data_IF_280692990080
#
_entry.id   IF_280692990080
#
_cell.length_a   1.000
_cell.length_b   1.000
_cell.length_c   1.000
_cell.angle_alpha   90.00
_cell.angle_beta   90.00
_cell.angle_gamma   90.00
#
_symmetry.space_group_name_H-M   'P 1'
#
loop_
_entity.id
_entity.type
_entity.pdbx_description
1 polymer ?
#
# COMPACT_ATOMS: atom_id res chain seq x y z
N UNK A 1 5.99 14.52 -31.66
CA UNK A 1 5.44 13.95 -30.36
C UNK A 1 6.03 13.08 -29.54
N UNK A 2 6.15 13.59 -28.52
CA UNK A 2 7.21 12.05 -27.50
C UNK A 2 6.41 11.39 -27.14
N UNK A 3 6.31 10.23 -27.62
CA UNK A 3 5.24 9.00 -26.75
C UNK A 3 6.03 8.52 -25.81
N UNK A 4 6.18 9.17 -24.63
CA UNK A 4 7.02 8.65 -23.47
C UNK A 4 5.65 7.66 -22.83
N UNK A 5 5.94 6.46 -23.15
CA UNK A 5 5.54 5.08 -22.11
C UNK A 5 5.76 5.45 -20.82
N UNK A 6 4.99 6.38 -19.99
CA UNK A 6 5.01 6.80 -18.62
C UNK A 6 4.13 5.72 -17.88
N UNK A 7 5.13 4.38 -17.56
CA UNK A 7 4.93 3.58 -16.57
C UNK A 7 5.71 4.54 -15.41
N UNK A 8 4.46 4.53 -14.05
CA UNK A 8 5.20 4.93 -12.90
C UNK A 8 4.67 3.43 -11.75
N UNK A 9 5.62 3.08 -10.99
CA UNK A 9 6.09 2.37 -10.49
C UNK A 9 6.42 2.77 -9.27
N UNK A 10 5.61 2.64 -8.36
CA UNK A 10 5.89 3.46 -6.63
C UNK A 10 5.98 2.42 -5.87
N UNK A 11 6.81 1.97 -5.02
CA UNK A 11 6.68 1.54 -3.68
C UNK A 11 7.10 1.76 -2.67
N UNK A 12 6.28 1.68 -1.39
CA UNK A 12 6.50 2.56 -0.03
C UNK A 12 6.48 1.27 0.63
N UNK A 13 7.65 1.05 1.74
CA UNK A 13 8.10 0.08 2.87
C UNK A 13 7.93 1.04 4.39
N UNK A 14 7.30 0.63 5.15
CA UNK A 14 7.29 0.80 6.36
C UNK A 14 7.44 0.56 7.22
N UNK A 15 8.23 0.11 8.36
CA UNK A 15 8.78 -0.39 9.53
C UNK A 15 8.33 0.66 10.58
N UNK A 16 7.28 0.25 11.82
CA UNK A 16 7.22 0.87 12.89
C UNK A 16 7.24 -0.03 13.92
N UNK A 17 7.68 -0.34 14.62
CA UNK A 17 8.12 -0.74 16.21
C UNK A 17 6.90 0.29 17.19
N UNK A 18 6.09 -0.10 17.91
CA UNK A 18 5.52 0.35 18.89
C UNK A 18 5.87 -0.14 20.24
N UNK A 19 6.34 0.14 20.66
CA UNK A 19 7.08 -0.01 22.20
C UNK A 19 5.90 0.68 23.09
N UNK A 20 5.21 0.07 23.81
CA UNK A 20 4.02 0.27 24.85
C UNK A 20 4.73 -0.76 26.21
N UNK A 21 4.40 -0.14 27.54
CA UNK A 21 4.92 -0.85 28.76
C UNK A 21 2.83 -1.60 29.20
N UNK A 22 2.00 -1.58 28.43
CA UNK A 22 0.90 -2.28 28.57
C UNK A 22 0.57 -2.78 27.66
N UNK A 23 0.05 -3.88 27.57
CA UNK A 23 -0.09 -4.89 26.31
C UNK A 23 -1.31 -4.84 25.33
N UNK A 24 -1.96 -3.56 25.40
CA UNK A 24 -2.94 -2.96 24.56
C UNK A 24 -2.45 -1.38 24.52
N UNK A 25 -2.43 -1.36 23.48
CA UNK A 25 -2.04 0.53 23.30
C UNK A 25 -3.55 1.21 22.95
N UNK A 26 -4.21 1.90 23.13
CA UNK A 26 -5.07 2.75 22.84
C UNK A 26 -5.06 3.00 21.14
N UNK A 27 -6.40 2.65 20.23
CA UNK A 27 -6.18 3.07 18.88
C UNK A 27 -5.71 4.32 18.81
N UNK A 28 -5.89 5.13 19.39
CA UNK A 28 -6.06 6.31 19.64
C UNK A 28 -4.36 6.93 19.70
N UNK A 29 -3.55 6.44 20.50
CA UNK A 29 -2.11 6.29 20.50
C UNK A 29 -1.47 5.61 19.62
N UNK A 30 -1.81 4.13 19.15
CA UNK A 30 -1.12 3.03 17.83
C UNK A 30 -1.84 3.79 16.24
N UNK A 31 -2.64 4.47 16.32
CA UNK A 31 -3.49 4.86 14.83
C UNK A 31 -3.42 3.39 14.62
N UNK A 32 -4.31 2.31 14.95
CA UNK A 32 -4.36 0.77 15.25
C UNK A 32 -3.03 -0.26 14.93
N UNK A 33 -1.98 0.57 15.22
CA UNK A 33 -0.69 -0.59 15.55
C UNK A 33 -0.85 -1.21 16.73
N UNK A 34 -0.86 -2.57 16.53
CA UNK A 34 -0.64 -3.28 17.83
C UNK A 34 0.76 -3.13 18.99
N UNK A 35 0.85 -3.73 19.79
CA UNK A 35 2.25 -3.38 20.55
C UNK A 35 3.31 -4.44 19.75
N UNK A 36 4.54 -3.91 18.90
CA UNK A 36 5.37 -5.01 18.69
C UNK A 36 5.67 -3.84 17.31
N UNK A 37 6.37 -5.13 16.74
CA UNK A 37 6.78 -4.86 15.03
C UNK A 37 5.86 -4.77 13.78
N UNK A 38 5.22 -3.65 13.36
CA UNK A 38 4.58 -4.00 12.16
C UNK A 38 4.91 -3.32 11.23
N UNK A 39 4.18 -4.13 10.31
CA UNK A 39 5.48 -4.01 8.95
C UNK A 39 4.34 -3.77 7.84
N UNK A 40 4.47 -2.23 6.90
CA UNK A 40 3.63 -2.16 5.85
C UNK A 40 3.97 -1.74 4.73
N UNK A 41 3.53 -2.65 3.86
CA UNK A 41 4.00 -2.02 1.89
C UNK A 41 3.08 -1.52 1.60
N UNK A 42 3.24 -1.15 0.52
CA UNK A 42 2.78 -0.50 -0.81
C UNK A 42 2.95 -0.60 -2.37
N UNK A 43 2.24 -1.62 -2.98
CA UNK A 43 3.23 -1.14 -4.08
C UNK A 43 1.92 -0.75 -4.78
N UNK A 44 2.80 0.48 -6.06
CA UNK A 44 1.64 1.20 -6.80
C UNK A 44 2.45 0.99 -8.38
N UNK A 45 1.49 0.72 -9.33
CA UNK A 45 1.84 0.51 -10.31
C UNK A 45 1.17 1.45 -11.30
N UNK A 46 1.11 2.19 -12.41
CA UNK A 46 0.43 2.88 -13.32
C UNK A 46 0.71 2.76 -14.77
N UNK A 47 0.01 2.19 -15.89
CA UNK A 47 0.64 2.20 -16.87
C UNK A 47 -0.55 2.67 -17.95
N UNK A 48 -0.21 3.53 -18.74
CA UNK A 48 -0.87 3.81 -20.15
C UNK A 48 -0.21 3.34 -21.02
N UNK A 49 -1.38 2.59 -21.80
CA UNK A 49 -1.26 1.78 -22.94
C UNK A 49 -2.23 2.88 -24.08
N UNK A 50 -0.87 3.51 -24.87
CA UNK A 50 -1.54 4.72 -25.71
C UNK A 50 -2.16 5.84 -24.94
N UNK A 51 -2.94 6.72 -25.53
CA UNK A 51 -3.78 7.85 -25.46
C UNK A 51 -5.11 7.61 -24.76
N UNK A 52 -5.56 6.34 -24.67
CA UNK A 52 -7.21 5.85 -24.70
C UNK A 52 -6.91 5.10 -23.40
N UNK A 53 -5.88 4.13 -22.83
CA UNK A 53 -6.14 3.31 -22.24
C UNK A 53 -5.12 3.30 -21.27
N UNK A 54 -5.75 3.44 -19.64
CA UNK A 54 -4.85 3.01 -18.65
C UNK A 54 -4.87 2.16 -17.42
N UNK A 55 -4.09 1.75 -17.35
CA UNK A 55 -3.65 0.29 -16.02
C UNK A 55 -3.36 1.08 -14.85
N UNK A 56 -4.48 0.33 -13.94
CA UNK A 56 -3.57 1.06 -12.27
C UNK A 56 -3.53 -0.50 -11.54
N UNK A 57 -2.56 -0.58 -11.27
CA UNK A 57 -2.22 -1.98 -9.75
C UNK A 57 -1.95 -1.50 -8.52
N UNK A 58 -2.85 -1.38 -7.09
CA UNK A 58 -2.37 -0.73 -6.09
C UNK A 58 -2.57 -2.10 -5.14
N UNK A 59 -1.28 -2.59 -4.79
CA UNK A 59 -1.35 -3.24 -3.68
C UNK A 59 -0.57 -2.90 -2.21
N UNK A 60 -1.72 -3.25 -1.40
CA UNK A 60 -1.00 -3.16 0.03
C UNK A 60 -0.97 -4.33 0.91
N UNK A 61 0.00 -4.34 1.98
CA UNK A 61 -0.11 -5.14 2.70
C UNK A 61 0.44 -4.84 4.04
N UNK A 62 -0.05 -5.12 5.47
CA UNK A 62 0.22 -5.04 6.50
C UNK A 62 0.16 -5.92 7.43
N UNK A 63 0.86 -6.25 8.24
CA UNK A 63 1.54 -7.48 9.33
C UNK A 63 1.34 -6.38 10.81
N UNK A 64 0.44 -6.42 10.75
CA UNK A 64 0.49 -6.09 12.54
C UNK A 64 0.83 -7.41 13.48
N UNK A 65 1.49 -7.03 14.76
CA UNK A 65 2.04 -8.06 15.69
C UNK A 65 0.63 -8.90 16.94
N UNK A 66 0.67 -9.79 16.33
CA UNK A 66 -0.81 -10.13 17.40
C UNK A 66 -1.76 -10.68 16.60
N UNK A 67 -1.93 -10.10 15.11
CA UNK A 67 -2.98 -10.14 13.97
C UNK A 67 -2.66 -10.85 13.24
N UNK A 68 -3.28 -11.66 11.89
CA UNK A 68 -3.09 -11.70 10.67
C UNK A 68 -2.74 -10.67 9.78
N UNK A 69 -1.30 -11.17 8.96
CA UNK A 69 -1.33 -10.37 7.50
C UNK A 69 -2.24 -10.28 7.24
N UNK A 70 -3.14 -9.15 6.50
CA UNK A 70 -3.89 -8.31 5.23
C UNK A 70 -3.39 -7.97 4.12
N UNK A 71 -3.99 -9.07 2.98
CA UNK A 71 -3.22 -8.24 1.86
C UNK A 71 -4.47 -7.75 1.35
N UNK A 72 -4.24 -6.26 0.22
CA UNK A 72 -5.57 -5.89 -0.49
C UNK A 72 -4.94 -5.86 -1.33
N UNK A 73 -5.46 -6.41 -2.73
CA UNK A 73 -4.95 -5.81 -4.42
C UNK A 73 -6.13 -5.28 -4.73
N UNK A 74 -5.72 -4.17 -5.43
CA UNK A 74 -6.79 -3.49 -6.18
C UNK A 74 -6.21 -3.04 -7.97
N UNK A 75 -6.94 -3.51 -9.06
CA UNK A 75 -6.66 -3.53 -10.02
C UNK A 75 -8.01 -2.69 -10.82
N UNK A 76 -7.46 -1.58 -11.29
CA UNK A 76 -8.29 -0.76 -12.27
C UNK A 76 -7.69 -0.46 -13.39
N UNK A 77 -8.74 -0.76 -14.54
CA UNK A 77 -8.67 -0.43 -15.81
C UNK A 77 -9.64 0.45 -16.45
N UNK A 78 -9.06 1.56 -17.21
CA UNK A 78 -9.62 2.61 -17.27
C UNK A 78 -9.64 2.96 -19.25
N UNK A 79 -10.64 2.60 -19.79
CA UNK A 79 -10.82 3.62 -20.81
C UNK A 79 -10.84 5.27 -21.12
N UNK A 80 -10.71 5.66 -21.80
CA UNK A 80 -11.34 7.22 -22.13
C UNK A 80 -11.27 7.00 -23.74
N UNK A 81 -12.52 7.48 -24.60
CA UNK A 81 -13.12 7.53 -25.67
C UNK A 81 -13.97 8.82 -26.06
#
# INVERSE_FOLDING_TARGET
MILTSRGRFDGNMSWIQAISNRNTIPFELGRGANRGANFRWTLRGTYQFGQTLSGSLNYTGRRDRGEKTFHTGRLEVRASF
#
